data_IF_326183602758
#
_entry.id   IF_326183602758
#
_cell.length_a   1.000
_cell.length_b   1.000
_cell.length_c   1.000
_cell.angle_alpha   90.00
_cell.angle_beta   90.00
_cell.angle_gamma   90.00
#
_symmetry.space_group_name_H-M   'P 1'
#
loop_
_entity.id
_entity.type
_entity.pdbx_description
1 polymer ?
#
# COMPACT_ATOMS: atom_id res chain seq x y z
N UNK A 1 23.09 -17.02 9.99
CA UNK A 1 21.71 -15.98 10.19
C UNK A 1 20.39 -15.41 9.60
N UNK A 2 20.21 -16.28 8.52
CA UNK A 2 18.99 -15.50 8.08
C UNK A 2 17.75 -16.49 8.40
N UNK A 3 18.06 -17.57 8.90
CA UNK A 3 16.69 -18.59 9.53
C UNK A 3 16.27 -17.79 10.90
N UNK A 4 17.31 -17.16 11.74
CA UNK A 4 17.15 -16.39 13.11
C UNK A 4 16.00 -14.76 12.63
N UNK A 5 15.93 -14.38 11.53
CA UNK A 5 15.30 -13.27 10.91
C UNK A 5 13.86 -13.56 10.90
N UNK A 6 13.81 -14.54 10.11
CA UNK A 6 12.60 -15.34 9.98
C UNK A 6 11.42 -15.44 10.93
N UNK A 7 12.15 -16.50 12.07
CA UNK A 7 11.98 -16.46 13.65
C UNK A 7 11.20 -15.74 14.07
N UNK A 8 12.25 -14.48 14.33
CA UNK A 8 11.77 -13.19 15.03
C UNK A 8 10.81 -12.19 14.52
N UNK A 9 10.22 -12.24 13.09
CA UNK A 9 8.82 -11.48 12.69
C UNK A 9 7.99 -12.40 12.80
N UNK A 10 8.13 -13.97 12.74
CA UNK A 10 6.78 -14.74 12.63
C UNK A 10 6.49 -14.74 14.26
N UNK A 11 7.55 -14.46 15.09
CA UNK A 11 7.18 -14.64 16.72
C UNK A 11 6.43 -12.71 17.05
N UNK A 12 6.99 -11.96 16.24
CA UNK A 12 6.31 -10.41 16.75
C UNK A 12 5.18 -10.06 16.12
N UNK A 13 4.74 -10.96 14.95
CA UNK A 13 3.54 -10.75 14.39
C UNK A 13 2.56 -11.75 14.62
N UNK A 14 2.96 -12.55 15.59
CA UNK A 14 2.04 -13.72 16.60
C UNK A 14 1.75 -13.28 18.24
N UNK A 15 3.16 -12.15 18.51
CA UNK A 15 2.63 -11.42 19.64
C UNK A 15 1.80 -10.19 19.40
N UNK A 16 1.67 -9.39 18.46
CA UNK A 16 1.08 -8.64 18.43
C UNK A 16 -0.38 -9.34 17.90
N UNK A 17 -0.93 -10.27 17.09
CA UNK A 17 -1.71 -10.95 17.12
C UNK A 17 -2.74 -10.94 18.33
N UNK A 18 -1.41 -11.97 19.23
CA UNK A 18 -2.29 -12.40 20.83
C UNK A 18 -2.30 -10.84 21.71
N UNK A 19 -1.64 -9.60 21.64
CA UNK A 19 -2.06 -8.36 22.29
C UNK A 19 -3.22 -8.01 21.95
N UNK A 20 -3.53 -7.86 20.45
CA UNK A 20 -4.85 -7.48 19.99
C UNK A 20 -5.98 -8.28 20.21
N UNK A 21 -6.05 -9.58 20.35
CA UNK A 21 -6.61 -10.27 21.05
C UNK A 21 -7.18 -10.15 22.54
N UNK A 22 -6.17 -10.25 23.47
CA UNK A 22 -6.36 -9.68 24.62
C UNK A 22 -6.79 -8.70 24.72
N UNK A 23 -6.48 -7.70 24.06
CA UNK A 23 -7.18 -6.05 24.81
C UNK A 23 -8.76 -6.10 23.99
N UNK A 24 -8.66 -6.60 23.22
CA UNK A 24 -10.12 -6.97 22.66
C UNK A 24 -11.05 -7.98 23.55
N UNK A 25 -10.57 -8.70 24.21
CA UNK A 25 -11.07 -9.36 25.16
C UNK A 25 -11.50 -8.86 26.33
N UNK A 26 -10.55 -8.00 26.65
CA UNK A 26 -10.16 -7.59 27.96
C UNK A 26 -11.28 -6.03 28.08
N UNK A 27 -11.02 -5.06 27.04
CA UNK A 27 -11.67 -3.77 26.71
C UNK A 27 -12.46 -3.81 25.48
N UNK A 28 -12.92 -4.44 24.99
CA UNK A 28 -13.23 -4.62 23.84
C UNK A 28 -12.96 -4.11 22.36
N UNK A 29 -13.50 -3.17 21.26
CA UNK A 29 -12.82 -2.73 20.50
C UNK A 29 -11.96 -1.46 20.43
N UNK A 30 -11.20 -1.18 21.50
CA UNK A 30 -10.66 0.24 21.58
C UNK A 30 -10.03 0.08 20.50
N UNK A 31 -8.98 -0.77 20.01
CA UNK A 31 -8.16 -0.77 18.71
C UNK A 31 -8.70 -0.08 17.69
N UNK A 32 -9.89 -0.02 17.32
CA UNK A 32 -10.89 0.45 16.26
C UNK A 32 -11.14 2.05 16.56
N UNK A 33 -11.28 2.22 18.03
CA UNK A 33 -11.32 3.96 17.97
C UNK A 33 -10.18 4.89 17.90
N UNK A 34 -8.81 3.84 18.72
CA UNK A 34 -7.73 4.89 19.09
C UNK A 34 -6.54 4.37 18.01
N UNK A 35 -6.46 3.32 17.42
CA UNK A 35 -4.89 2.57 16.86
C UNK A 35 -5.66 3.08 15.65
N UNK A 36 -6.51 2.40 15.28
CA UNK A 36 -6.63 2.30 14.02
C UNK A 36 -7.15 3.36 12.93
N UNK A 37 -5.89 3.87 12.07
CA UNK A 37 -6.14 4.95 11.17
C UNK A 37 -6.98 5.37 10.34
N UNK A 38 -7.80 4.33 9.65
CA UNK A 38 -8.60 4.37 9.06
C UNK A 38 -10.55 4.66 10.37
N UNK A 39 -10.27 4.14 11.28
CA UNK A 39 -11.06 4.14 12.26
C UNK A 39 -11.16 6.03 12.44
N UNK A 40 -9.75 6.65 12.66
CA UNK A 40 -9.55 7.77 13.09
C UNK A 40 -10.00 8.88 12.16
N UNK A 41 -9.82 8.51 11.00
CA UNK A 41 -9.77 8.92 9.70
C UNK A 41 -11.67 9.20 9.62
N UNK A 42 -12.76 8.32 9.93
CA UNK A 42 -14.19 8.42 10.08
C UNK A 42 -14.00 8.84 11.12
N UNK A 43 -13.83 9.36 12.09
CA UNK A 43 -13.97 10.29 13.35
C UNK A 43 -13.72 11.63 13.23
N UNK A 44 -13.10 11.77 12.36
CA UNK A 44 -12.46 13.09 11.91
C UNK A 44 -13.40 13.94 10.55
N UNK A 45 -13.92 12.80 9.62
CA UNK A 45 -14.91 13.41 8.85
C UNK A 45 -16.54 13.23 9.39
N UNK A 46 -16.88 12.30 10.34
CA UNK A 46 -18.24 12.56 11.31
C UNK A 46 -18.07 13.62 12.01
N UNK A 47 -16.47 14.14 13.02
CA UNK A 47 -16.88 15.24 13.73
C UNK A 47 -17.48 16.62 12.34
N UNK A 48 -16.33 16.36 11.15
CA UNK A 48 -16.44 17.73 10.38
C UNK A 48 -18.16 17.62 9.95
N UNK A 49 -18.67 16.28 9.81
CA UNK A 49 -20.12 16.71 9.22
C UNK A 49 -20.59 16.73 10.41
N UNK A 50 -20.73 16.88 11.80
CA UNK A 50 -21.48 17.48 12.97
C UNK A 50 -21.23 18.99 12.90
N UNK A 51 -20.50 19.26 12.46
CA UNK A 51 -20.16 20.80 13.06
C UNK A 51 -20.64 21.19 11.20
N UNK A 52 -20.60 20.97 10.33
CA UNK A 52 -21.52 21.52 9.27
C UNK A 52 -23.07 21.47 9.26
N UNK A 53 -23.48 20.24 9.81
CA UNK A 53 -24.89 19.87 9.63
C UNK A 53 -25.72 20.39 10.87
N UNK A 54 -25.02 21.14 12.13
CA UNK A 54 -25.16 21.67 12.90
C UNK A 54 -25.95 20.90 14.26
N UNK A 55 -27.09 21.32 15.19
CA UNK A 55 -27.63 20.27 15.64
C UNK A 55 -28.63 19.77 14.78
N UNK A 56 -28.75 19.46 13.83
CA UNK A 56 -29.71 18.63 13.18
C UNK A 56 -29.02 17.20 12.81
N UNK A 57 -27.62 17.02 12.92
CA UNK A 57 -27.58 15.52 12.33
C UNK A 57 -27.28 14.66 13.96
N UNK A 58 -27.98 13.77 13.78
CA UNK A 58 -28.46 12.71 14.64
C UNK A 58 -28.24 11.33 13.95
N UNK A 59 -27.49 10.59 14.96
CA UNK A 59 -27.42 9.18 14.15
C UNK A 59 -28.46 8.30 15.20
N UNK A 60 -28.72 7.26 14.15
CA UNK A 60 -30.32 6.47 14.65
C UNK A 60 -29.46 5.06 14.60
N UNK A 61 -30.40 4.36 15.74
CA UNK A 61 -29.86 2.72 15.66
C UNK A 61 -30.74 1.84 14.52
N UNK A 62 -29.76 1.10 13.70
CA UNK A 62 -29.80 0.46 13.14
C UNK A 62 -29.53 -1.26 13.33
N UNK A 63 -30.42 -1.60 12.30
CA UNK A 63 -29.88 -3.45 13.11
C UNK A 63 -28.71 -4.00 12.30
N UNK A 64 -28.36 -4.90 12.69
CA UNK A 64 -26.50 -5.08 12.11
C UNK A 64 -27.19 -6.20 11.11
N UNK A 65 -25.85 -5.80 10.25
CA UNK A 65 -26.38 -6.66 9.05
C UNK A 65 -25.31 -7.84 8.48
N UNK A 66 -25.76 -8.93 9.65
CA UNK A 66 -24.99 -9.78 10.30
C UNK A 66 -24.54 -10.65 8.89
N UNK A 67 -25.97 -10.60 7.83
CA UNK A 67 -25.21 -11.77 6.79
C UNK A 67 -24.08 -10.74 5.95
N UNK A 68 -24.39 -9.72 5.29
CA UNK A 68 -23.03 -8.72 4.79
C UNK A 68 -21.78 -8.90 5.44
N UNK A 69 -21.80 -8.82 6.69
CA UNK A 69 -20.55 -8.75 7.71
C UNK A 69 -19.98 -10.51 7.38
N UNK A 70 -20.38 -11.23 7.68
CA UNK A 70 -20.02 -12.68 7.41
C UNK A 70 -19.77 -13.22 6.19
N UNK A 71 -20.47 -12.36 5.05
CA UNK A 71 -20.26 -12.65 3.61
C UNK A 71 -18.93 -12.04 3.56
N UNK A 72 -18.66 -11.19 3.66
CA UNK A 72 -17.13 -10.31 3.49
C UNK A 72 -15.87 -10.97 4.38
N UNK A 73 -16.75 -11.24 5.18
CA UNK A 73 -15.32 -11.84 6.26
C UNK A 73 -15.13 -13.02 5.40
N UNK A 74 -15.95 -14.22 5.00
CA UNK A 74 -15.57 -15.62 4.51
C UNK A 74 -15.22 -15.13 3.06
N UNK A 75 -15.68 -13.93 2.13
CA UNK A 75 -14.82 -14.24 0.65
C UNK A 75 -13.91 -13.27 1.19
N UNK A 76 -13.27 -12.83 2.14
CA UNK A 76 -11.89 -12.39 2.69
C UNK A 76 -10.84 -13.67 2.64
N UNK A 77 -11.34 -14.35 3.14
CA UNK A 77 -10.55 -15.72 4.19
C UNK A 77 -10.90 -16.70 2.65
N UNK A 78 -12.05 -16.91 1.90
CA UNK A 78 -11.82 -17.27 0.62
C UNK A 78 -10.76 -16.96 -0.19
N UNK A 79 -10.69 -15.58 -0.49
CA UNK A 79 -10.00 -14.78 -1.24
C UNK A 79 -8.42 -15.31 -1.09
N UNK A 80 -8.26 -14.82 0.46
CA UNK A 80 -7.05 -15.08 1.05
C UNK A 80 -6.72 -16.39 0.88
N UNK A 81 -7.52 -17.75 1.14
CA UNK A 81 -6.75 -19.28 0.88
C UNK A 81 -6.30 -19.74 -1.01
N UNK A 82 -7.16 -18.90 -1.88
CA UNK A 82 -7.52 -19.01 -3.06
C UNK A 82 -5.48 -18.23 -3.61
N UNK A 83 -5.28 -17.36 -3.02
CA UNK A 83 -3.99 -16.77 -3.36
C UNK A 83 -4.33 -15.25 -3.66
N UNK A 84 -5.98 -14.98 -3.84
CA UNK A 84 -6.33 -13.66 -4.63
C UNK A 84 -6.16 -12.16 -3.36
N UNK A 85 -5.42 -11.76 -3.62
CA UNK A 85 -4.73 -10.98 -2.56
C UNK A 85 -5.32 -9.55 -3.18
N UNK A 86 -5.66 -9.48 -4.05
CA UNK A 86 -6.29 -8.16 -4.57
C UNK A 86 -7.79 -7.33 -3.73
N UNK A 87 -8.44 -8.35 -3.41
CA UNK A 87 -9.60 -7.96 -2.87
C UNK A 87 -9.51 -8.02 -1.41
N UNK A 88 -8.85 -8.69 -1.02
CA UNK A 88 -8.33 -8.34 0.67
C UNK A 88 -7.54 -7.24 0.97
N UNK A 89 -6.05 -6.64 -0.11
CA UNK A 89 -5.87 -5.62 0.24
C UNK A 89 -6.41 -4.13 -0.29
N UNK A 90 -7.68 -4.51 -1.05
CA UNK A 90 -8.68 -3.06 -1.31
C UNK A 90 -9.20 -3.25 0.22
N UNK A 91 -9.61 -4.19 0.83
CA UNK A 91 -10.93 -4.02 1.86
C UNK A 91 -10.23 -3.69 3.18
N UNK A 92 -8.45 -4.46 3.30
CA UNK A 92 -8.44 -4.26 4.41
C UNK A 92 -7.52 -2.69 4.70
N UNK A 93 -8.17 -2.31 6.23
CA UNK A 93 -7.97 -1.01 6.93
C UNK A 93 -6.90 -0.68 6.40
N UNK A 94 -5.39 -1.02 6.92
CA UNK A 94 -4.32 -0.13 6.93
C UNK A 94 -3.84 -0.33 5.55
N UNK A 95 -4.24 -0.83 4.28
CA UNK A 95 -3.66 -0.85 3.00
C UNK A 95 -4.38 0.37 2.04
N UNK A 96 -6.32 0.11 2.92
CA UNK A 96 -7.10 1.39 1.98
C UNK A 96 -6.51 2.43 2.22
N UNK A 97 -5.83 2.69 4.16
CA UNK A 97 -5.64 3.92 4.29
C UNK A 97 -4.15 4.38 3.69
N UNK A 98 -2.89 3.52 3.66
CA UNK A 98 -1.71 3.84 2.96
C UNK A 98 -1.82 4.15 1.62
N UNK A 99 -3.00 3.60 1.14
CA UNK A 99 -3.33 3.92 -0.43
C UNK A 99 -3.74 5.60 -0.75
N UNK A 100 -4.84 5.87 0.16
CA UNK A 100 -5.17 6.94 0.65
C UNK A 100 -4.42 8.23 1.08
N UNK A 101 -3.33 7.68 1.53
CA UNK A 101 -2.03 8.58 2.39
C UNK A 101 -1.53 9.10 0.98
N UNK A 102 -0.89 7.78 0.30
CA UNK A 102 0.10 7.93 -0.67
C UNK A 102 -0.13 8.95 -2.11
N UNK A 103 -1.87 8.73 -1.99
CA UNK A 103 -2.33 8.65 -3.49
C UNK A 103 -2.95 10.24 -3.72
N UNK A 104 -3.65 10.38 -2.31
CA UNK A 104 -4.27 11.72 -2.14
C UNK A 104 -4.04 12.54 -0.95
N UNK A 105 -3.58 12.07 0.26
CA UNK A 105 -3.15 13.05 0.53
C UNK A 105 -1.39 13.47 0.54
N UNK A 106 -0.62 12.84 0.31
CA UNK A 106 0.63 12.99 -0.12
C UNK A 106 0.50 14.39 -1.54
N UNK A 107 0.02 14.21 -2.91
CA UNK A 107 -0.10 15.25 -3.53
C UNK A 107 -0.14 16.25 -3.06
N UNK A 108 -1.25 16.32 -2.39
CA UNK A 108 -2.00 17.67 -2.08
C UNK A 108 -1.35 18.21 -0.98
N UNK A 109 -0.32 17.33 0.08
CA UNK A 109 0.74 18.15 1.01
C UNK A 109 2.28 18.85 -0.21
N UNK A 110 2.39 18.46 -1.14
CA UNK A 110 3.16 18.56 -1.79
C UNK A 110 2.94 20.23 -2.57
N UNK A 111 1.49 20.21 -3.36
CA UNK A 111 1.10 21.48 -3.82
C UNK A 111 1.30 22.52 -2.90
N UNK A 112 0.35 22.07 -1.85
CA UNK A 112 0.34 22.86 -0.33
C UNK A 112 2.03 23.05 -0.34
N UNK A 113 3.14 22.38 0.09
CA UNK A 113 4.68 22.74 0.44
C UNK A 113 5.07 23.65 -0.63
N UNK A 114 4.69 23.32 -2.09
CA UNK A 114 5.14 24.78 -3.20
C UNK A 114 4.70 25.52 -3.04
N UNK A 115 3.15 25.83 -2.87
CA UNK A 115 2.90 27.10 -2.74
C UNK A 115 3.44 28.00 -1.63
N UNK A 116 3.59 27.19 -0.32
CA UNK A 116 4.13 28.15 0.46
C UNK A 116 5.53 28.32 0.28
N UNK A 117 6.37 27.37 -0.11
CA UNK A 117 7.74 28.21 -1.07
C UNK A 117 8.04 29.03 -1.77
N UNK A 118 6.66 29.10 -2.53
CA UNK A 118 6.79 30.32 -4.00
C UNK A 118 6.06 31.64 -2.86
N UNK A 119 5.80 31.34 -1.74
CA UNK A 119 5.17 32.92 -0.59
C UNK A 119 6.50 33.28 0.16
N UNK A 120 7.10 32.13 0.65
CA UNK A 120 8.20 32.45 1.78
C UNK A 120 9.71 32.65 0.80
N UNK A 121 9.81 32.34 -0.19
CA UNK A 121 10.84 32.59 -1.17
C UNK A 121 10.82 34.08 -1.77
N UNK A 122 9.65 34.62 -1.56
CA UNK A 122 9.45 35.88 -1.73
C UNK A 122 9.99 36.92 -0.78
N UNK A 123 10.46 36.37 0.62
CA UNK A 123 10.51 37.45 1.68
C UNK A 123 12.38 36.72 1.83
N UNK A 124 13.10 35.78 1.05
CA UNK A 124 14.46 35.54 1.23
C UNK A 124 14.27 34.58 2.20
N UNK A 125 12.87 33.45 2.42
CA UNK A 125 13.06 32.37 3.56
C UNK A 125 13.04 31.52 2.59
N UNK A 126 14.16 30.58 3.10
CA UNK A 126 14.01 29.21 2.23
C UNK A 126 13.54 27.69 3.25
N UNK A 127 12.90 28.03 4.10
CA UNK A 127 12.74 27.32 4.96
C UNK A 127 11.68 26.22 4.45
N UNK A 128 11.17 26.08 3.29
CA UNK A 128 10.44 25.47 2.11
C UNK A 128 11.49 25.48 1.19
N UNK A 129 11.67 24.08 0.31
CA UNK A 129 11.83 23.67 -0.86
C UNK A 129 10.73 22.83 -1.45
N UNK A 130 11.36 23.08 -3.22
CA UNK A 130 10.47 22.73 -4.00
C UNK A 130 10.45 21.21 -4.09
N UNK A 131 9.52 20.50 -4.28
CA UNK A 131 9.06 19.34 -4.09
C UNK A 131 8.26 18.95 -5.71
N UNK A 132 8.69 18.38 -6.15
CA UNK A 132 8.24 17.04 -7.45
C UNK A 132 6.85 16.64 -6.78
N UNK A 133 5.61 17.43 -7.65
CA UNK A 133 3.94 16.98 -7.00
C UNK A 133 3.97 16.60 -8.69
N UNK A 134 4.49 15.21 -8.96
CA UNK A 134 4.15 14.06 -9.76
C UNK A 134 3.15 13.35 -9.09
N UNK A 135 1.86 12.86 -9.91
CA UNK A 135 1.11 11.86 -9.63
C UNK A 135 2.04 10.51 -10.08
N UNK A 136 1.94 9.65 -9.16
CA UNK A 136 2.63 8.07 -9.00
C UNK A 136 2.55 7.40 -10.39
N UNK A 137 1.20 7.26 -10.24
CA UNK A 137 0.30 6.62 -11.14
C UNK A 137 -1.16 6.80 -11.12
N UNK A 138 -1.73 7.41 -12.34
CA UNK A 138 -3.36 7.72 -12.78
C UNK A 138 -4.06 6.40 -12.10
N UNK A 139 -3.82 5.53 -12.68
CA UNK A 139 -4.56 4.50 -12.11
C UNK A 139 -4.95 4.04 -10.11
N UNK A 140 -3.29 4.05 -9.91
CA UNK A 140 -3.17 4.40 -8.54
C UNK A 140 -4.39 5.58 -7.12
N UNK A 141 -4.41 7.04 -8.17
CA UNK A 141 -4.92 7.78 -7.55
C UNK A 141 -6.57 7.70 -7.86
N UNK A 142 -7.07 7.10 -9.21
CA UNK A 142 -8.21 7.36 -8.87
C UNK A 142 -8.82 5.85 -7.94
N UNK A 143 -7.99 4.76 -7.35
CA UNK A 143 -8.51 4.01 -6.99
C UNK A 143 -8.25 4.52 -5.49
N UNK A 144 -7.39 4.99 -5.22
CA UNK A 144 -6.69 6.01 -3.55
C UNK A 144 -8.21 6.70 -3.77
N UNK A 145 -8.66 7.85 -4.79
CA UNK A 145 -9.48 8.88 -4.72
C UNK A 145 -10.72 8.18 -4.20
N UNK A 146 -11.25 7.06 -5.05
CA UNK A 146 -12.37 6.21 -4.97
C UNK A 146 -12.70 5.70 -3.68
N UNK A 147 -11.99 5.41 -3.22
CA UNK A 147 -11.63 4.71 -1.93
C UNK A 147 -11.96 5.59 -0.69
N UNK A 148 -10.96 6.88 -1.02
CA UNK A 148 -11.43 8.19 -0.31
C UNK A 148 -12.81 8.71 0.02
N UNK A 149 -13.26 8.51 -1.38
CA UNK A 149 -14.85 9.50 -1.68
C UNK A 149 -15.78 8.58 -0.91
N UNK A 150 -15.80 6.90 -1.41
CA UNK A 150 -16.46 5.90 -0.70
C UNK A 150 -16.73 5.67 0.90
N UNK A 151 -15.44 5.99 1.67
CA UNK A 151 -15.63 5.78 3.16
C UNK A 151 -15.75 7.02 3.60
N UNK A 152 -15.31 8.24 3.10
CA UNK A 152 -15.26 9.56 3.37
C UNK A 152 -16.94 9.59 3.39
N UNK A 153 -18.11 9.65 2.61
CA UNK A 153 -19.07 9.61 2.11
C UNK A 153 -20.22 8.65 3.18
N UNK A 154 -19.37 7.59 3.36
CA UNK A 154 -20.20 6.64 4.38
C UNK A 154 -19.98 6.96 5.90
N UNK A 155 -19.06 7.80 6.18
CA UNK A 155 -18.75 8.00 7.20
C UNK A 155 -19.62 9.12 7.47
N UNK A 156 -19.42 10.37 6.27
CA UNK A 156 -19.92 11.68 6.52
C UNK A 156 -22.19 11.28 7.02
N UNK A 157 -22.14 10.17 6.27
CA UNK A 157 -23.51 9.98 6.65
C UNK A 157 -24.15 9.09 7.41
N UNK A 158 -23.44 8.02 7.97
CA UNK A 158 -23.34 6.60 8.98
C UNK A 158 -22.62 6.77 9.97
N UNK A 159 -21.39 7.44 9.90
CA UNK A 159 -20.54 7.48 11.08
C UNK A 159 -19.74 5.97 10.93
N UNK A 160 -19.60 5.11 11.50
CA UNK A 160 -18.48 3.97 11.50
C UNK A 160 -19.07 2.85 10.57
N UNK A 161 -19.89 3.22 9.44
CA UNK A 161 -20.74 2.04 8.74
C UNK A 161 -19.85 1.05 7.81
N UNK A 162 -18.36 1.81 7.33
CA UNK A 162 -17.57 0.87 7.26
C UNK A 162 -16.20 -0.36 7.82
N UNK A 163 -16.78 0.35 9.31
CA UNK A 163 -15.75 -0.66 9.96
C UNK A 163 -16.85 -1.71 10.84
N UNK A 164 -17.85 -1.46 10.76
CA UNK A 164 -19.31 -2.58 11.27
C UNK A 164 -19.90 -3.25 10.38
N UNK A 165 -19.20 -2.89 8.58
CA UNK A 165 -20.19 -4.06 7.66
C UNK A 165 -19.18 -4.45 6.34
N UNK A 166 -18.42 -3.92 6.56
CA UNK A 166 -17.23 -4.07 5.46
C UNK A 166 -16.15 -4.73 5.40
N UNK A 167 -15.45 -4.08 7.14
CA UNK A 167 -13.88 -4.52 7.57
C UNK A 167 -13.89 -5.65 8.21
N UNK A 168 -13.39 -6.64 7.60
CA UNK A 168 -12.63 -8.30 7.82
C UNK A 168 -12.79 -8.10 9.23
N UNK A 169 -11.77 -7.55 9.58
CA UNK A 169 -10.86 -7.02 10.77
C UNK A 169 -12.18 -6.36 11.89
N UNK A 170 -12.69 -5.37 11.55
CA UNK A 170 -13.73 -5.12 12.29
C UNK A 170 -15.17 -5.80 12.43
N UNK A 171 -15.34 -7.01 11.83
CA UNK A 171 -16.48 -8.25 12.09
C UNK A 171 -15.60 -9.14 13.14
N UNK A 172 -14.59 -9.40 13.02
CA UNK A 172 -13.77 -10.62 13.91
C UNK A 172 -13.89 -9.87 15.47
N UNK A 173 -12.91 -8.72 15.02
CA UNK A 173 -12.69 -8.20 16.53
C UNK A 173 -14.52 -8.02 17.34
N UNK A 174 -15.57 -7.54 16.44
CA UNK A 174 -16.89 -7.44 16.47
C UNK A 174 -17.45 -8.98 17.74
N UNK A 175 -16.84 -10.10 17.02
CA UNK A 175 -17.11 -11.28 16.81
C UNK A 175 -16.51 -11.09 18.22
N UNK A 176 -15.21 -11.37 18.83
CA UNK A 176 -14.31 -11.25 20.08
C UNK A 176 -15.21 -10.22 21.24
N UNK A 177 -15.06 -9.11 20.90
CA UNK A 177 -15.98 -7.83 21.90
C UNK A 177 -17.59 -8.65 23.12
N UNK A 178 -17.68 -9.56 22.11
CA UNK A 178 -19.20 -9.80 22.76
C UNK A 178 -18.97 -10.67 24.24
N UNK A 179 -17.93 -11.14 24.46
CA UNK A 179 -16.76 -11.94 25.45
C UNK A 179 -16.26 -11.17 26.09
N UNK A 180 -15.83 -9.71 25.90
CA UNK A 180 -15.17 -9.15 26.55
C UNK A 180 -14.97 -8.52 28.29
N UNK A 181 -15.00 -8.45 28.54
CA UNK A 181 -14.57 -8.95 30.29
C UNK A 181 -15.30 -7.10 30.88
N UNK A 182 -14.71 -5.94 29.99
CA UNK A 182 -15.00 -5.08 30.33
C UNK A 182 -16.22 -4.40 29.11
N UNK A 183 -17.43 -3.59 29.56
CA UNK A 183 -18.28 -3.32 28.56
C UNK A 183 -18.86 -1.78 29.02
N UNK A 184 -19.35 -1.03 28.07
CA UNK A 184 -20.40 -0.05 28.56
C UNK A 184 -21.49 -0.69 29.14
N UNK A 185 -22.17 -0.12 29.72
CA UNK A 185 -23.68 -0.74 30.36
C UNK A 185 -24.47 0.13 30.36
N UNK A 186 -25.85 0.12 30.34
CA UNK A 186 -26.66 1.16 30.96
C UNK A 186 -27.55 0.22 32.01
N UNK A 187 -27.69 1.17 33.24
CA UNK A 187 -28.16 0.89 34.15
C UNK A 187 -29.69 1.57 34.10
N UNK A 188 -30.35 0.55 34.02
CA UNK A 188 -31.90 0.91 33.96
C UNK A 188 -32.58 1.29 35.42
N UNK A 189 -32.70 1.52 36.40
CA UNK A 189 -32.80 2.63 37.38
C UNK A 189 -32.64 3.92 37.15
N UNK A 190 -31.38 4.04 37.21
CA UNK A 190 -30.70 5.75 36.57
C UNK A 190 -30.87 6.12 35.28
N UNK A 191 -31.59 5.59 34.22
CA UNK A 191 -31.91 5.84 32.59
C UNK A 191 -33.36 6.66 32.26
N UNK A 192 -33.16 7.78 32.37
CA UNK A 192 -34.59 8.44 32.25
C UNK A 192 -35.18 8.18 30.62
N UNK A 193 -34.36 7.47 29.94
CA UNK A 193 -35.00 7.25 28.40
C UNK A 193 -34.97 8.70 27.40
N UNK A 194 -33.75 9.85 28.13
CA UNK A 194 -33.60 10.65 27.05
C UNK A 194 -33.42 10.47 25.64
N UNK A 195 -32.87 9.20 25.82
CA UNK A 195 -32.23 8.96 23.89
C UNK A 195 -31.00 9.16 23.32
N UNK A 196 -30.33 10.45 23.95
CA UNK A 196 -28.82 11.21 23.89
C UNK A 196 -28.50 10.14 23.33
N UNK A 197 -28.03 8.89 24.58
CA UNK A 197 -26.24 8.18 24.22
C UNK A 197 -26.88 7.53 22.54
N UNK A 198 -28.23 7.07 22.27
CA UNK A 198 -28.24 6.44 20.96
C UNK A 198 -28.13 7.87 19.63
N UNK A 199 -28.42 8.83 19.62
CA UNK A 199 -28.08 9.68 19.10
C UNK A 199 -26.55 10.49 18.67
N UNK A 200 -26.01 10.49 19.77
CA UNK A 200 -24.83 10.44 19.76
C UNK A 200 -23.60 9.31 19.16
N UNK A 201 -24.35 8.29 19.47
CA UNK A 201 -23.53 6.92 19.03
C UNK A 201 -23.07 6.98 17.73
N UNK A 202 -21.62 7.01 17.44
CA UNK A 202 -21.28 6.81 15.96
C UNK A 202 -21.58 5.65 15.22
N UNK A 203 -21.44 4.67 16.18
CA UNK A 203 -21.66 3.22 15.71
C UNK A 203 -22.73 2.79 15.45
N UNK A 204 -23.94 3.93 15.84
CA UNK A 204 -25.34 3.14 15.35
C UNK A 204 -25.46 1.88 16.49
N UNK A 205 -24.93 1.81 16.98
CA UNK A 205 -25.25 0.02 17.92
C UNK A 205 -26.25 0.37 19.26
N UNK A 206 -26.49 1.08 19.63
CA UNK A 206 -27.13 1.65 21.12
C UNK A 206 -28.74 1.72 20.38
N UNK A 207 -29.66 0.62 21.12
CA UNK A 207 -31.18 0.73 20.90
C UNK A 207 -31.57 1.71 21.96
N UNK A 208 -31.59 2.85 22.33
CA UNK A 208 -32.04 3.55 23.57
C UNK A 208 -33.74 3.34 24.52
N UNK A 209 -34.61 3.52 23.14
CA UNK A 209 -35.76 2.53 23.62
C UNK A 209 -35.60 1.27 24.28
N UNK A 210 -34.79 0.35 23.68
CA UNK A 210 -34.84 -0.80 24.52
C UNK A 210 -34.01 -1.39 25.67
N UNK A 211 -33.06 -0.16 25.66
CA UNK A 211 -31.64 -0.01 26.78
C UNK A 211 -30.89 -0.73 26.33
N UNK A 212 -30.75 -1.41 24.76
CA UNK A 212 -29.62 -2.69 24.56
C UNK A 212 -28.35 -1.97 24.14
N UNK A 213 -27.39 -2.40 23.98
CA UNK A 213 -25.96 -1.75 23.15
C UNK A 213 -25.76 -3.36 22.40
N UNK A 214 -25.74 -2.99 21.00
CA UNK A 214 -24.48 -4.05 20.00
C UNK A 214 -23.40 -4.24 20.70
N UNK A 215 -22.93 -5.04 21.08
CA UNK A 215 -21.48 -5.18 21.59
C UNK A 215 -20.64 -5.32 20.11
N UNK A 216 -21.32 -6.07 19.62
CA UNK A 216 -20.67 -6.64 18.64
C UNK A 216 -19.97 -5.29 17.48
N UNK A 217 -20.89 -4.28 17.69
CA UNK A 217 -20.59 -2.98 16.76
C UNK A 217 -20.60 -2.12 17.62
N UNK A 218 -20.19 -1.84 18.98
CA UNK A 218 -19.63 -1.18 19.62
C UNK A 218 -18.10 -0.51 19.43
N UNK A 219 -17.65 0.07 19.29
CA UNK A 219 -16.27 0.64 18.88
C UNK A 219 -15.37 1.19 20.32
N UNK A 220 -16.18 1.09 21.19
CA UNK A 220 -15.65 2.02 22.74
C UNK A 220 -15.11 2.96 22.66
N UNK A 221 -15.53 3.67 22.01
CA UNK A 221 -15.24 5.20 21.69
C UNK A 221 -15.55 6.60 22.87
N UNK A 222 -16.20 5.77 23.53
CA UNK A 222 -16.88 6.34 24.99
C UNK A 222 -18.06 7.78 24.81
N UNK A 223 -18.35 8.31 23.39
CA UNK A 223 -18.95 9.54 23.51
C UNK A 223 -20.49 9.51 24.14
N UNK A 224 -20.87 8.44 24.01
CA UNK A 224 -22.04 7.72 25.08
C UNK A 224 -22.20 8.13 26.57
N UNK A 225 -21.35 8.08 27.38
CA UNK A 225 -21.06 8.12 28.29
C UNK A 225 -20.32 9.45 28.67
N UNK A 226 -19.99 10.47 27.94
CA UNK A 226 -19.74 12.00 28.33
C UNK A 226 -20.98 12.56 28.24
N UNK A 227 -21.75 11.83 27.08
CA UNK A 227 -23.08 12.18 26.90
C UNK A 227 -24.49 12.32 27.73
N UNK A 228 -24.05 11.04 28.71
CA UNK A 228 -25.39 11.09 29.91
C UNK A 228 -24.84 11.76 30.67
N UNK A 229 -25.52 12.69 31.43
CA UNK A 229 -26.28 13.67 32.22
C UNK A 229 -26.65 12.94 34.04
N UNK A 230 -27.24 12.06 33.39
CA UNK A 230 -27.70 11.23 35.04
C UNK A 230 -26.71 10.03 35.10
N UNK A 231 -26.07 9.55 34.62
CA UNK A 231 -24.36 8.85 34.81
C UNK A 231 -24.63 7.48 35.10
N UNK A 232 -26.12 6.95 33.85
CA UNK A 232 -27.09 6.04 33.67
C UNK A 232 -26.15 4.84 32.81
N UNK A 233 -24.59 5.47 32.06
CA UNK A 233 -24.22 4.73 31.57
C UNK A 233 -22.67 4.56 31.78
N UNK A 234 -22.22 3.52 31.97
CA UNK A 234 -20.65 3.67 32.76
C UNK A 234 -20.18 2.15 31.79
N UNK A 235 -18.45 2.12 32.31
CA UNK A 235 -18.01 0.95 31.60
C UNK A 235 -17.65 0.04 32.60
N UNK A 236 -17.83 -1.20 32.76
CA UNK A 236 -17.72 -1.83 34.25
C UNK A 236 -17.60 -3.64 33.50
N UNK A 237 -17.44 -4.19 35.05
CA UNK A 237 -17.12 -5.97 34.63
C UNK A 237 -18.73 -6.26 34.83
N UNK A 238 -19.20 -7.33 33.99
CA UNK A 238 -20.75 -7.61 34.83
C UNK A 238 -20.76 -8.30 36.40
N UNK A 239 -21.55 -7.59 36.82
CA UNK A 239 -21.87 -7.62 38.13
C UNK A 239 -22.71 -9.11 38.43
N UNK A 240 -22.59 -9.83 39.58
CA UNK A 240 -23.33 -10.89 39.48
C UNK A 240 -24.66 -11.32 39.51
N UNK A 241 -25.19 -10.29 39.66
CA UNK A 241 -27.23 -9.90 39.79
C UNK A 241 -27.33 -9.59 38.25
N UNK A 242 -27.08 -9.26 37.22
CA UNK A 242 -27.22 -9.27 35.85
C UNK A 242 -27.24 -10.60 35.29
N UNK A 243 -26.64 -11.92 35.35
CA UNK A 243 -26.80 -12.99 34.66
C UNK A 243 -28.24 -13.38 34.57
N UNK A 244 -29.16 -13.43 35.43
CA UNK A 244 -30.27 -14.09 34.76
C UNK A 244 -31.37 -13.48 34.18
N UNK A 245 -31.08 -12.86 33.04
CA UNK A 245 -32.13 -12.19 32.08
C UNK A 245 -30.97 -12.23 30.65
N UNK A 246 -30.95 -13.63 30.48
CA UNK A 246 -30.69 -13.77 28.63
C UNK A 246 -31.18 -14.92 28.64
N UNK A 247 -32.32 -15.41 27.94
CA UNK A 247 -32.73 -16.03 26.75
C UNK A 247 -34.11 -15.73 26.35
N UNK A 248 -34.31 -15.66 25.12
CA UNK A 248 -35.61 -15.35 24.65
C UNK A 248 -35.73 -14.12 23.24
N UNK A 249 -35.73 -14.10 22.30
CA UNK A 249 -36.15 -13.49 20.64
C UNK A 249 -34.95 -13.47 20.09
N UNK A 250 -35.29 -14.32 19.04
CA UNK A 250 -35.55 -14.77 17.91
C UNK A 250 -35.56 -13.92 16.83
N UNK A 251 -34.96 -14.41 15.86
CA UNK A 251 -35.21 -14.86 14.12
C UNK A 251 -36.61 -13.52 13.03
N UNK A 252 -35.90 -12.63 12.45
CA UNK A 252 -36.96 -12.50 11.39
C UNK A 252 -36.43 -12.57 9.86
N UNK A 253 -36.24 -13.74 9.09
CA UNK A 253 -35.91 -13.35 7.85
C UNK A 253 -36.85 -12.17 6.82
N UNK A 254 -35.89 -11.33 5.92
CA UNK A 254 -36.60 -11.31 4.77
C UNK A 254 -35.56 -11.60 3.37
N UNK A 255 -36.25 -12.14 2.23
CA UNK A 255 -36.00 -12.22 0.67
C UNK A 255 -35.78 -10.81 0.21
N UNK A 256 -35.02 -10.22 -0.98
CA UNK A 256 -34.81 -9.41 -1.98
C UNK A 256 -34.24 -8.27 -2.08
N UNK A 257 -32.92 -8.97 -2.96
CA UNK A 257 -32.34 -8.51 -3.56
C UNK A 257 -31.52 -8.95 -4.16
N UNK A 258 -31.24 -9.80 -5.42
CA UNK A 258 -30.80 -10.27 -6.45
C UNK A 258 -30.98 -9.46 -7.53
N UNK A 259 -30.75 -8.14 -8.13
CA UNK A 259 -30.58 -7.43 -9.15
C UNK A 259 -29.52 -6.28 -9.93
N UNK A 260 -29.08 -6.37 -9.06
CA UNK A 260 -27.54 -4.70 -8.96
C UNK A 260 -26.45 -5.16 -9.24
N UNK A 261 -25.76 -6.73 -9.72
CA UNK A 261 -24.66 -7.20 -9.77
C UNK A 261 -24.12 -7.29 -11.03
N UNK A 262 -25.17 -7.37 -12.04
CA UNK A 262 -25.11 -7.94 -13.30
C UNK A 262 -24.41 -7.03 -14.62
N UNK A 263 -24.89 -5.57 -14.13
CA UNK A 263 -24.66 -4.56 -14.88
C UNK A 263 -23.21 -3.97 -15.26
N UNK A 264 -21.76 -3.87 -13.92
CA UNK A 264 -20.81 -3.74 -14.19
C UNK A 264 -19.50 -4.20 -14.45
N UNK A 265 -19.76 -5.55 -15.06
CA UNK A 265 -18.59 -6.60 -15.38
C UNK A 265 -18.22 -6.14 -16.96
N UNK A 266 -19.29 -5.99 -17.70
CA UNK A 266 -18.78 -5.68 -19.18
C UNK A 266 -18.32 -4.47 -19.90
N UNK A 267 -17.69 -3.62 -19.35
CA UNK A 267 -17.24 -2.31 -19.70
C UNK A 267 -15.83 -2.77 -19.40
N UNK A 268 -15.32 -2.97 -18.78
CA UNK A 268 -13.65 -3.53 -18.56
C UNK A 268 -12.98 -4.19 -19.46
N UNK A 269 -13.29 -4.60 -20.10
CA UNK A 269 -12.98 -5.89 -21.22
C UNK A 269 -12.05 -5.01 -22.49
N UNK A 270 -12.66 -3.99 -22.56
CA UNK A 270 -11.83 -3.81 -24.12
C UNK A 270 -10.85 -3.19 -24.25
N UNK A 271 -10.87 -2.22 -23.25
CA UNK A 271 -9.53 -1.47 -22.92
C UNK A 271 -8.00 -2.04 -23.42
N UNK A 272 -7.67 -2.95 -22.92
CA UNK A 272 -6.25 -3.89 -23.04
C UNK A 272 -5.72 -4.16 -24.42
N UNK A 273 -6.73 -3.95 -25.30
CA UNK A 273 -6.36 -4.12 -27.02
C UNK A 273 -6.09 -3.35 -27.71
N UNK A 274 -6.34 -1.67 -27.61
CA UNK A 274 -5.88 -0.72 -28.18
C UNK A 274 -4.21 -0.06 -27.81
N UNK A 275 -3.99 -0.07 -26.71
CA UNK A 275 -2.68 0.39 -25.65
C UNK A 275 -1.77 -0.77 -26.30
N UNK A 276 -2.09 -2.21 -27.00
CA UNK A 276 -1.13 -2.57 -26.87
C UNK A 276 -0.28 -2.84 -28.28
N UNK A 277 -0.84 -1.85 -29.57
CA UNK A 277 -0.60 -1.69 -31.01
C UNK A 277 0.10 -0.67 -31.51
N UNK A 278 0.49 0.24 -30.27
CA UNK A 278 1.05 1.85 -30.68
C UNK A 278 2.74 1.25 -30.66
N UNK A 279 3.08 0.47 -29.68
CA UNK A 279 4.60 0.28 -29.75
C UNK A 279 5.19 -0.45 -31.03
N UNK A 280 4.03 -1.26 -31.36
CA UNK A 280 4.46 -2.41 -32.59
C UNK A 280 4.39 -1.49 -34.15
N UNK A 281 3.49 -0.35 -34.14
CA UNK A 281 3.68 0.89 -35.11
C UNK A 281 4.94 1.65 -34.90
N UNK A 282 5.16 1.97 -33.59
CA UNK A 282 6.21 3.13 -33.62
C UNK A 282 7.36 2.35 -33.93
N UNK A 283 7.65 1.24 -33.61
CA UNK A 283 9.20 0.04 -33.58
C UNK A 283 9.00 -0.35 -35.64
N UNK A 284 8.05 0.12 -36.23
CA UNK A 284 8.16 -0.22 -37.68
C UNK A 284 8.24 0.87 -38.05
N UNK A 285 7.98 1.89 -37.85
CA UNK A 285 8.33 3.63 -38.54
C UNK A 285 9.57 3.82 -37.94
N UNK A 286 10.29 3.11 -36.90
CA UNK A 286 11.82 3.72 -36.48
C UNK A 286 13.02 2.46 -36.97
N UNK A 287 12.68 1.82 -37.12
CA UNK A 287 13.52 0.46 -37.63
C UNK A 287 14.05 0.35 -36.26
N UNK A 288 13.79 0.77 -34.80
CA UNK A 288 14.36 -0.38 -33.76
C UNK A 288 13.30 -0.97 -33.15
N UNK A 289 13.65 -1.75 -32.46
CA UNK A 289 13.67 -3.20 -31.69
C UNK A 289 12.52 -2.45 -30.31
N UNK A 290 11.35 -2.90 -30.32
CA UNK A 290 10.20 -2.23 -29.15
C UNK A 290 11.30 -3.36 -27.88
N UNK A 291 11.48 -3.27 -26.56
CA UNK A 291 11.47 -4.50 -25.64
C UNK A 291 10.30 -4.36 -24.70
N UNK A 292 9.59 -5.86 -24.63
CA UNK A 292 8.81 -6.41 -23.81
C UNK A 292 9.48 -6.95 -22.49
N UNK A 293 9.15 -6.53 -20.88
CA UNK A 293 9.73 -7.11 -20.09
C UNK A 293 9.13 -8.18 -20.26
N UNK A 294 9.25 -10.09 -19.90
CA UNK A 294 9.07 -10.97 -19.26
C UNK A 294 8.74 -11.17 -18.07
N UNK A 295 9.40 -10.64 -16.83
CA UNK A 295 9.50 -10.73 -16.19
C UNK A 295 8.84 -9.13 -15.14
N UNK A 296 8.47 -8.62 -14.41
CA UNK A 296 8.28 -7.54 -13.89
C UNK A 296 9.46 -7.31 -12.91
N UNK A 297 10.17 -6.16 -12.46
CA UNK A 297 11.05 -6.13 -11.46
C UNK A 297 11.01 -6.23 -10.15
N UNK A 298 10.90 -6.77 -9.16
CA UNK A 298 10.88 -6.96 -7.91
C UNK A 298 11.44 -6.11 -7.08
N UNK A 299 11.03 -5.10 -6.22
CA UNK A 299 12.22 -4.72 -5.31
C UNK A 299 12.98 -5.30 -4.50
N UNK A 300 14.20 -4.85 -4.42
CA UNK A 300 15.50 -5.71 -3.80
C UNK A 300 15.08 -6.01 -2.22
N UNK A 301 15.34 -7.61 -1.96
CA UNK A 301 14.90 -8.11 -0.57
C UNK A 301 13.50 -8.43 -1.20
N UNK A 302 12.70 -8.82 -2.46
CA UNK A 302 11.71 -9.53 -2.53
C UNK A 302 11.56 -10.78 -2.47
N UNK A 303 12.90 -11.56 -2.21
CA UNK A 303 13.42 -13.19 -2.51
C UNK A 303 13.26 -13.58 -4.00
N UNK A 304 11.87 -13.82 -4.22
CA UNK A 304 11.27 -14.28 -5.53
C UNK A 304 10.06 -13.54 -6.06
N UNK A 305 9.70 -13.47 -7.22
CA UNK A 305 8.16 -13.45 -7.47
C UNK A 305 7.17 -13.53 -6.81
N UNK A 306 7.07 -14.49 -6.66
CA UNK A 306 5.94 -15.60 -5.77
C UNK A 306 6.23 -15.71 -4.43
N UNK A 307 7.34 -15.28 -3.83
CA UNK A 307 7.24 -14.54 -2.19
C UNK A 307 6.80 -13.21 -2.45
N UNK A 308 7.34 -12.27 -3.11
CA UNK A 308 6.76 -11.17 -2.96
C UNK A 308 5.21 -10.67 -3.42
N UNK A 309 4.81 -11.17 -4.42
CA UNK A 309 3.20 -11.46 -4.63
C UNK A 309 2.43 -12.04 -3.22
N UNK A 310 2.73 -13.18 -2.90
CA UNK A 310 2.20 -13.89 -1.75
C UNK A 310 2.23 -13.17 -0.48
N UNK A 311 3.33 -12.04 -0.35
CA UNK A 311 3.21 -11.13 1.14
C UNK A 311 2.93 -9.75 0.72
N UNK A 312 3.04 -9.08 -0.31
CA UNK A 312 2.53 -7.93 -0.57
C UNK A 312 1.06 -7.75 -0.76
N UNK A 313 1.05 -6.81 0.45
CA UNK A 313 -0.36 -5.86 0.75
C UNK A 313 -1.29 -4.94 -0.32
N UNK A 314 0.29 -4.30 -1.06
CA UNK A 314 -0.45 -2.76 -1.67
C UNK A 314 -0.83 -1.79 -0.77
N UNK A 315 -0.03 -1.68 0.19
CA UNK A 315 -0.44 -0.58 1.17
C UNK A 315 1.02 0.18 0.64
N UNK A 316 1.57 0.24 -0.30
CA UNK A 316 2.39 1.13 -1.04
C UNK A 316 3.04 2.57 -0.23
N UNK A 317 3.37 1.99 1.12
CA UNK A 317 4.46 2.41 1.85
C UNK A 317 6.01 2.65 1.49
N UNK A 318 6.07 1.28 1.01
CA UNK A 318 7.60 1.30 -0.20
C UNK A 318 7.79 2.41 -1.17
N UNK A 319 6.04 2.83 -2.04
CA UNK A 319 6.20 2.94 -2.60
C UNK A 319 6.70 5.32 -2.91
N UNK A 320 5.89 5.42 -1.53
CA UNK A 320 5.75 6.58 -0.70
C UNK A 320 7.03 7.21 -0.03
N UNK A 321 7.93 5.77 0.17
CA UNK A 321 9.37 6.52 1.07
C UNK A 321 10.28 6.35 -0.19
N UNK A 322 10.08 5.58 -1.08
CA UNK A 322 11.32 5.50 -1.72
C UNK A 322 11.77 6.68 -2.86
N UNK A 323 13.14 7.38 -2.15
CA UNK A 323 13.97 8.40 -2.39
C UNK A 323 14.12 8.64 -4.12
N UNK A 324 14.53 8.05 -4.79
CA UNK A 324 14.12 7.82 -5.87
C UNK A 324 13.40 8.12 -6.97
N UNK A 325 12.13 7.43 -6.33
CA UNK A 325 10.69 7.70 -7.30
C UNK A 325 10.74 6.23 -8.31
N UNK A 326 11.47 5.53 -8.36
CA UNK A 326 11.30 4.13 -8.93
C UNK A 326 10.34 3.35 -9.06
N UNK A 327 9.53 2.87 -7.70
CA UNK A 327 8.33 1.87 -7.01
C UNK A 327 7.52 2.61 -7.88
N UNK A 328 6.60 2.02 -8.35
CA UNK A 328 5.25 2.28 -9.17
C UNK A 328 4.50 1.21 -8.81
N UNK A 329 3.15 1.90 -8.50
CA UNK A 329 1.77 0.30 -8.09
C UNK A 329 1.44 0.00 -9.82
N UNK A 330 1.84 -1.47 -9.70
CA UNK A 330 1.76 -2.33 -10.99
C UNK A 330 0.20 -2.30 -11.19
N UNK A 331 -0.12 -2.53 -13.02
CA UNK A 331 -1.63 -2.50 -13.13
C UNK A 331 -1.86 -4.06 -14.01
N UNK A 332 -1.34 -4.48 -14.79
CA UNK A 332 -0.93 -5.64 -15.44
C UNK A 332 0.55 -6.35 -15.40
N UNK A 333 1.29 -5.82 -15.11
CA UNK A 333 2.54 -6.51 -14.66
C UNK A 333 2.49 -7.77 -14.07
N UNK A 334 1.80 -8.34 -13.08
CA UNK A 334 1.87 -8.97 -12.01
C UNK A 334 0.87 -9.60 -12.70
N UNK A 335 -0.52 -9.72 -13.57
CA UNK A 335 -1.79 -10.17 -13.49
C UNK A 335 -2.27 -9.33 -12.83
N UNK A 336 -4.19 -10.13 -12.51
CA UNK A 336 -4.73 -9.42 -11.93
C UNK A 336 -4.25 -9.97 -10.46
N UNK A 337 -3.98 -11.15 -10.20
CA UNK A 337 -3.62 -10.95 -8.94
C UNK A 337 -2.78 -10.40 -7.77
N UNK A 338 -1.27 -9.88 -8.69
CA UNK A 338 -0.90 -8.69 -8.51
C UNK A 338 -0.94 -7.30 -8.67
N UNK A 339 -2.02 -7.02 -8.87
CA UNK A 339 -2.51 -5.68 -9.20
C UNK A 339 -2.59 -4.50 -8.21
N UNK A 340 -1.82 -3.28 -8.56
CA UNK A 340 -1.62 -2.62 -7.50
C UNK A 340 -0.42 -2.93 -6.36
N UNK A 341 0.47 -3.81 -7.04
CA UNK A 341 1.59 -4.28 -6.05
C UNK A 341 3.02 -3.44 -6.64
N UNK A 342 3.70 -3.29 -6.00
CA UNK A 342 4.90 -1.77 -6.49
C UNK A 342 5.44 -2.83 -6.68
N UNK A 343 6.02 -2.03 -8.56
CA UNK A 343 6.91 -2.68 -9.55
C UNK A 343 8.01 -1.50 -9.72
N UNK A 344 9.82 -2.55 -9.81
CA UNK A 344 10.20 -1.22 -10.24
C UNK A 344 10.05 -0.74 -11.91
N UNK A 345 10.83 1.05 -12.24
CA UNK A 345 10.66 1.56 -13.78
C UNK A 345 11.57 2.21 -13.14
N UNK A 346 12.95 2.51 -14.38
CA UNK A 346 13.64 3.13 -14.59
C UNK A 346 12.97 4.29 -15.38
N UNK A 347 12.00 5.14 -15.69
CA UNK A 347 11.36 6.15 -16.45
C UNK A 347 12.04 7.43 -15.72
N UNK A 348 11.56 8.13 -14.86
CA UNK A 348 11.66 9.10 -13.95
C UNK A 348 13.34 8.60 -13.09
N UNK A 349 13.94 7.78 -13.06
CA UNK A 349 15.29 7.64 -12.08
C UNK A 349 15.48 6.30 -12.18
N UNK A 350 16.59 5.55 -10.97
CA UNK A 350 17.22 4.31 -10.89
C UNK A 350 17.60 4.14 -9.53
N UNK A 351 17.52 3.07 -9.19
CA UNK A 351 17.44 2.69 -7.66
C UNK A 351 18.77 2.64 -7.42
N UNK A 352 18.84 3.24 -6.24
CA UNK A 352 20.03 3.91 -5.31
C UNK A 352 21.00 2.54 -4.99
N UNK A 353 22.06 2.94 -5.37
CA UNK A 353 22.92 1.15 -5.17
C UNK A 353 23.05 0.87 -3.32
N UNK A 354 23.17 2.14 -2.24
CA UNK A 354 23.55 2.43 -0.78
C UNK A 354 22.01 2.39 -0.25
N UNK A 355 20.76 2.18 -1.27
CA UNK A 355 19.72 2.58 -0.45
C UNK A 355 18.87 1.34 -0.41
N UNK A 356 18.79 0.91 1.04
CA UNK A 356 17.75 -0.08 1.54
C UNK A 356 16.00 0.33 2.24
N UNK A 357 15.82 1.11 2.38
CA UNK A 357 14.73 2.17 2.72
C UNK A 357 13.22 1.44 2.47
N UNK A 358 13.02 0.77 0.93
CA UNK A 358 12.07 -0.09 0.58
C UNK A 358 11.55 -1.31 1.69
N UNK A 359 12.69 -1.73 1.58
CA UNK A 359 13.09 -2.99 3.33
C UNK A 359 12.50 -3.00 4.53
N UNK A 360 13.14 -2.07 4.63
CA UNK A 360 13.03 -0.89 6.10
C UNK A 360 11.63 -1.34 6.93
N UNK A 361 10.91 -0.22 5.30
CA UNK A 361 9.40 0.17 6.04
C UNK A 361 8.35 -0.87 5.30
N UNK A 362 8.75 -1.85 4.78
CA UNK A 362 7.80 -3.09 4.25
C UNK A 362 7.12 -3.99 6.31
N UNK A 363 5.83 -3.36 6.31
CA UNK A 363 5.24 -4.46 7.40
C UNK A 363 5.20 -5.61 7.44
N UNK A 364 4.94 -6.26 5.88
CA UNK A 364 4.60 -7.53 5.42
C UNK A 364 5.73 -8.68 6.02
N UNK A 365 6.74 -8.31 5.34
CA UNK A 365 8.11 -8.90 4.82
C UNK A 365 8.03 -9.17 3.33
N UNK A 366 6.90 -8.71 2.48
CA UNK A 366 7.07 -8.98 0.95
C UNK A 366 8.61 -8.27 0.69
N UNK A 367 9.38 -7.25 1.37
CA UNK A 367 10.61 -6.60 1.19
C UNK A 367 10.89 -7.14 2.29
N UNK A 368 12.53 -7.90 2.12
CA UNK A 368 13.20 -8.25 3.56
C UNK A 368 13.90 -6.88 3.55
N UNK A 369 14.30 -6.78 4.79
CA UNK A 369 15.49 -5.67 4.95
C UNK A 369 16.78 -6.17 4.87
N UNK A 370 17.92 -5.63 3.88
CA UNK A 370 19.05 -5.80 3.59
C UNK A 370 19.84 -5.03 4.43
N UNK A 371 21.28 -5.30 4.87
CA UNK A 371 22.46 -4.51 5.07
C UNK A 371 22.61 -4.07 3.69
N UNK A 372 23.58 -3.05 3.47
CA UNK A 372 23.96 -2.24 2.08
C UNK A 372 24.89 -3.11 1.70
N UNK A 373 26.00 -4.10 2.35
CA UNK A 373 26.89 -5.02 1.41
C UNK A 373 25.35 -6.29 1.27
N UNK A 374 24.33 -6.63 1.78
CA UNK A 374 23.41 -7.35 0.89
C UNK A 374 23.02 -6.81 -0.12
N UNK A 375 22.40 -5.70 0.13
CA UNK A 375 22.26 -4.74 -1.12
C UNK A 375 22.76 -4.69 -2.46
N UNK A 376 24.01 -4.44 -2.14
CA UNK A 376 25.48 -4.45 -3.35
C UNK A 376 25.51 -5.55 -4.24
N UNK A 377 24.73 -7.20 -3.66
CA UNK A 377 25.32 -8.71 -3.83
C UNK A 377 23.67 -8.99 -4.48
N UNK A 378 22.54 -8.00 -4.06
CA UNK A 378 21.05 -8.72 -4.58
C UNK A 378 20.50 -8.29 -6.23
N UNK A 379 21.04 -9.40 -6.97
CA UNK A 379 20.79 -9.15 -8.02
C UNK A 379 18.88 -8.98 -8.67
N UNK A 380 18.14 -8.24 -8.97
CA UNK A 380 16.96 -7.53 -8.71
C UNK A 380 16.52 -8.41 -10.47
N UNK A 381 17.48 -8.09 -11.03
CA UNK A 381 17.18 -8.81 -12.98
C UNK A 381 18.25 -8.36 -13.27
N UNK A 382 18.32 -8.59 -14.65
CA UNK A 382 19.66 -8.51 -14.95
C UNK A 382 19.71 -7.63 -16.90
N UNK A 383 20.73 -6.69 -17.01
CA UNK A 383 20.85 -5.99 -18.04
C UNK A 383 20.50 -6.47 -19.30
N UNK A 384 20.10 -6.15 -20.24
CA UNK A 384 19.64 -6.59 -21.85
C UNK A 384 20.12 -5.68 -22.46
N UNK A 385 20.70 -5.59 -23.72
CA UNK A 385 21.29 -4.66 -24.29
C UNK A 385 21.17 -5.48 -25.78
N UNK A 386 20.42 -4.45 -26.32
CA UNK A 386 20.06 -4.10 -27.77
C UNK A 386 21.19 -3.22 -28.65
N UNK A 387 21.98 -4.46 -29.30
CA UNK A 387 22.90 -3.33 -30.36
C UNK A 387 22.03 -2.80 -31.69
N UNK A 388 20.87 -2.53 -32.34
CA UNK A 388 20.40 -2.20 -33.28
C UNK A 388 19.33 -1.08 -32.72
N UNK A 389 19.15 -0.77 -31.07
CA UNK A 389 19.24 0.03 -30.77
C UNK A 389 19.99 1.36 -30.39
N UNK A 390 21.17 0.92 -30.31
CA UNK A 390 22.37 1.44 -29.46
C UNK A 390 22.70 2.69 -30.64
N UNK A 391 22.87 3.94 -30.29
CA UNK A 391 23.20 4.88 -30.86
C UNK A 391 24.56 5.44 -31.97
N UNK A 392 25.49 4.27 -31.22
CA UNK A 392 27.38 3.89 -31.78
C UNK A 392 26.73 2.74 -33.01
N UNK A 393 25.33 2.37 -33.15
CA UNK A 393 25.41 0.84 -34.12
C UNK A 393 24.23 1.92 -34.85
N UNK A 394 23.37 2.54 -34.58
CA UNK A 394 22.48 3.86 -35.94
C UNK A 394 23.14 4.77 -36.42
N UNK A 395 23.95 5.72 -35.50
CA UNK A 395 24.05 6.81 -36.15
C UNK A 395 25.73 7.40 -35.85
N UNK A 396 26.11 6.21 -35.36
CA UNK A 396 27.53 6.42 -35.53
C UNK A 396 28.21 7.48 -34.67
N UNK A 397 27.62 7.31 -33.88
CA UNK A 397 27.90 8.77 -32.17
C UNK A 397 28.76 8.06 -31.16
N UNK A 398 29.70 8.32 -30.93
CA UNK A 398 30.48 8.11 -29.87
C UNK A 398 29.44 8.38 -28.26
N UNK A 399 29.36 6.99 -27.23
CA UNK A 399 28.54 7.20 -26.34
C UNK A 399 28.91 6.05 -25.44
N UNK A 400 29.14 6.54 -23.93
CA UNK A 400 29.56 5.54 -23.05
C UNK A 400 28.61 5.76 -21.89
N UNK A 401 27.57 6.41 -21.82
CA UNK A 401 26.64 6.46 -20.57
C UNK A 401 26.55 5.87 -19.75
N UNK A 402 26.34 4.45 -20.86
CA UNK A 402 25.15 3.00 -19.63
C UNK A 402 26.89 2.72 -19.11
N UNK A 403 27.88 2.59 -19.23
CA UNK A 403 28.78 1.98 -18.82
C UNK A 403 29.64 2.81 -17.52
N UNK A 404 29.55 4.49 -17.69
CA UNK A 404 29.90 5.19 -16.84
C UNK A 404 28.91 5.16 -15.54
N UNK A 405 27.54 4.68 -15.81
CA UNK A 405 26.60 5.14 -14.57
C UNK A 405 26.30 3.78 -13.88
N UNK A 406 27.31 2.80 -14.55
CA UNK A 406 27.37 1.15 -13.34
C UNK A 406 27.91 1.73 -12.43
N UNK A 407 27.33 1.17 -11.45
CA UNK A 407 27.91 0.98 -10.31
C UNK A 407 28.60 -0.14 -9.88
N UNK A 408 28.21 -1.36 -10.79
CA UNK A 408 29.23 -2.62 -10.43
C UNK A 408 30.27 -3.03 -11.68
N UNK A 409 30.12 -1.86 -12.60
CA UNK A 409 30.88 -1.91 -13.57
C UNK A 409 29.95 -3.05 -14.51
N UNK A 410 29.17 -3.87 -14.89
CA UNK A 410 28.67 -4.84 -15.25
C UNK A 410 28.59 -4.24 -16.86
N UNK A 411 28.22 -2.98 -16.90
CA UNK A 411 28.61 -2.41 -18.59
C UNK A 411 30.05 -1.92 -18.93
N UNK A 412 31.13 -2.53 -19.69
CA UNK A 412 32.24 -2.33 -19.91
C UNK A 412 32.01 -2.03 -21.69
N UNK A 413 33.24 -0.87 -22.54
CA UNK A 413 32.97 -0.21 -23.42
C UNK A 413 34.21 -0.95 -23.61
N UNK A 414 33.80 -2.02 -25.17
CA UNK A 414 35.07 -2.80 -25.94
C UNK A 414 35.33 -1.98 -27.30
N UNK A 415 35.96 -2.12 -28.04
CA UNK A 415 36.52 -1.64 -29.52
C UNK A 415 35.15 -2.33 -30.40
N UNK A 416 34.94 -1.10 -31.08
CA UNK A 416 33.57 -1.25 -32.43
C UNK A 416 34.22 -0.45 -33.51
N UNK A 417 33.27 -0.73 -34.68
CA UNK A 417 33.66 -0.65 -35.97
C UNK A 417 34.11 1.37 -35.99
N UNK A 418 34.89 1.52 -36.60
CA UNK A 418 35.47 2.67 -36.80
C UNK A 418 35.93 3.70 -35.63
N UNK A 419 36.48 2.95 -35.12
CA UNK A 419 37.10 3.50 -34.24
C UNK A 419 36.38 3.88 -32.94
N UNK A 420 35.02 3.55 -32.81
CA UNK A 420 34.07 3.41 -31.80
C UNK A 420 34.05 2.10 -30.40
N UNK A 421 33.23 2.77 -29.83
CA UNK A 421 32.80 1.25 -28.72
C UNK A 421 32.04 1.06 -28.00
N UNK A 422 31.50 0.25 -28.44
CA UNK A 422 30.24 -0.30 -28.07
C UNK A 422 29.68 -1.12 -26.27
N UNK A 423 29.05 -1.34 -25.77
CA UNK A 423 28.86 -1.62 -24.46
C UNK A 423 28.86 -3.33 -24.39
N UNK A 424 29.95 -3.94 -23.66
CA UNK A 424 29.40 -5.65 -23.15
C UNK A 424 29.01 -5.66 -22.22
N UNK A 425 28.33 -6.80 -21.79
CA UNK A 425 27.63 -6.55 -20.22
C UNK A 425 28.17 -8.39 -19.71
N UNK A 426 28.14 -7.72 -18.69
CA UNK A 426 28.63 -9.26 -17.67
C UNK A 426 27.73 -9.34 -16.64
N UNK A 427 26.59 -10.01 -17.37
CA UNK A 427 25.10 -10.54 -16.62
C UNK A 427 25.36 -10.54 -14.91
N UNK A 428 26.61 -11.27 -14.62
CA UNK A 428 26.85 -12.03 -13.42
C UNK A 428 27.06 -11.29 -12.13
N UNK A 429 27.69 -9.93 -12.41
CA UNK A 429 27.85 -8.86 -11.90
C UNK A 429 26.56 -7.72 -11.63
N UNK A 430 25.98 -7.86 -12.52
CA UNK A 430 24.71 -6.97 -12.64
C UNK A 430 24.13 -6.99 -11.44
N UNK A 431 23.53 -5.81 -11.03
CA UNK A 431 22.40 -5.90 -9.89
C UNK A 431 21.13 -5.85 -10.20
N UNK A 432 21.07 -4.59 -11.56
CA UNK A 432 19.65 -4.61 -11.86
C UNK A 432 19.08 -3.49 -11.47
N UNK A 433 19.97 -2.47 -10.88
CA UNK A 433 19.89 -1.12 -10.38
C UNK A 433 18.86 -0.02 -11.49
N UNK A 434 19.25 0.20 -12.99
CA UNK A 434 18.44 0.87 -14.01
C UNK A 434 19.30 1.63 -14.29
N UNK A 435 20.34 1.95 -13.89
CA UNK A 435 20.83 3.01 -14.39
C UNK A 435 21.48 3.56 -15.47
N UNK A 436 21.90 2.05 -16.00
CA UNK A 436 22.44 2.18 -17.75
C UNK A 436 20.95 2.55 -18.42
N UNK A 437 19.71 1.86 -17.88
CA UNK A 437 18.29 2.03 -18.37
C UNK A 437 17.75 3.26 -18.73
N UNK A 438 18.14 4.15 -17.51
CA UNK A 438 17.61 5.04 -17.18
C UNK A 438 18.43 6.39 -18.02
N UNK A 439 19.85 6.24 -18.03
CA UNK A 439 20.84 7.13 -18.47
C UNK A 439 20.58 7.31 -20.44
N UNK A 440 20.28 5.75 -20.75
CA UNK A 440 20.40 5.59 -22.14
C UNK A 440 19.72 6.62 -23.14
N UNK A 441 20.57 7.41 -24.07
CA UNK A 441 20.03 8.39 -24.75
C UNK A 441 19.06 7.94 -25.76
N UNK A 442 19.40 6.45 -26.49
CA UNK A 442 18.34 6.03 -28.11
C UNK A 442 16.97 6.13 -27.19
N UNK A 443 15.94 6.83 -28.62
CA UNK A 443 14.91 6.58 -28.64
C UNK A 443 14.32 6.73 -29.74
N UNK A 444 13.18 5.75 -30.36
CA UNK A 444 11.97 5.74 -29.17
C UNK A 444 12.12 4.98 -28.28
N UNK A 445 13.29 3.95 -28.56
CA UNK A 445 13.30 2.43 -28.00
C UNK A 445 14.76 2.49 -27.18
N UNK A 446 15.36 1.98 -26.03
CA UNK A 446 16.10 2.33 -25.71
C UNK A 446 17.13 1.21 -26.33
N UNK A 447 18.59 1.62 -25.91
CA UNK A 447 19.24 0.21 -26.26
C UNK A 447 19.42 -1.04 -24.96
N UNK A 448 19.04 -0.27 -23.91
CA UNK A 448 19.43 -0.87 -22.56
C UNK A 448 18.72 -0.79 -21.56
N UNK A 449 18.01 -2.38 -20.93
CA UNK A 449 16.93 -2.59 -20.49
C UNK A 449 17.27 -3.49 -19.44
N UNK A 450 16.28 -3.44 -18.54
CA UNK A 450 16.38 -4.43 -17.12
C UNK A 450 15.94 -5.32 -17.52
N UNK A 451 15.68 -6.60 -17.43
CA UNK A 451 14.55 -7.71 -17.14
C UNK A 451 14.73 -8.46 -15.62
N UNK A 452 13.59 -8.75 -15.01
CA UNK A 452 13.25 -9.22 -13.57
C UNK A 452 14.27 -10.20 -13.37
N UNK A 453 14.03 -10.54 -12.15
CA UNK A 453 14.39 -12.02 -11.99
C UNK A 453 13.23 -12.69 -11.27
N UNK A 454 13.01 -14.09 -11.70
CA UNK A 454 11.44 -14.76 -11.12
C UNK A 454 12.42 -15.14 -9.48
N UNK A 455 13.58 -15.40 -9.58
CA UNK A 455 14.03 -15.51 -8.18
C UNK A 455 15.55 -14.56 -7.73
N UNK A 456 15.57 -13.77 -7.20
CA UNK A 456 16.24 -12.71 -6.51
C UNK A 456 17.71 -13.56 -6.78
N UNK A 457 18.81 -13.25 -7.54
CA UNK A 457 19.68 -13.59 -7.34
C UNK A 457 21.14 -13.09 -6.00
N UNK A 458 22.39 -14.16 -6.23
CA UNK A 458 23.24 -13.14 -5.49
C UNK A 458 24.41 -12.58 -6.75
N UNK A 459 24.82 -11.60 -7.04
CA UNK A 459 25.47 -10.60 -7.81
C UNK A 459 26.71 -11.42 -7.77
N UNK A 460 27.80 -11.78 -8.91
CA UNK A 460 28.75 -11.65 -8.23
C UNK A 460 30.17 -10.51 -7.79
N UNK A 461 30.93 -10.59 -6.54
CA UNK A 461 31.32 -9.30 -6.10
C UNK A 461 32.49 -9.20 -7.11
N UNK A 462 32.69 -7.40 -6.88
CA UNK A 462 33.57 -6.34 -7.54
C UNK A 462 34.70 -7.50 -6.94
N UNK A 463 35.61 -8.06 -7.82
CA UNK A 463 36.63 -8.54 -7.69
C UNK A 463 38.03 -7.23 -8.26
N UNK A 464 38.19 -6.27 -6.95
CA UNK A 464 39.24 -5.22 -7.09
C UNK A 464 40.36 -5.66 -8.39
N UNK A 465 39.87 -5.46 -9.89
CA UNK A 465 40.66 -5.27 -10.50
C UNK A 465 42.28 -4.55 -9.64
N UNK A 466 43.63 -5.61 -9.47
CA UNK A 466 44.56 -4.96 -9.23
C UNK A 466 44.97 -3.76 -9.76
N UNK A 467 44.93 -2.78 -9.50
CA UNK A 467 45.76 -1.57 -10.67
C UNK A 467 46.83 -2.55 -11.13
N UNK A 468 46.73 -2.47 -12.17
CA UNK A 468 48.56 -2.33 -12.40
C UNK A 468 49.25 -1.28 -12.30
N UNK A 469 50.06 -0.93 -11.69
CA UNK A 469 50.77 0.09 -11.37
C UNK A 469 51.69 0.28 -12.46
N UNK A 470 50.93 1.26 -13.22
CA UNK A 470 51.79 2.14 -14.32
C UNK A 470 52.65 2.75 -13.78
N UNK A 471 54.28 2.16 -14.24
CA UNK A 471 55.01 2.19 -13.73
C UNK A 471 54.99 4.06 -14.71
N UNK A 472 54.87 5.04 -14.30
CA UNK A 472 55.62 6.22 -14.68
C UNK A 472 56.64 6.50 -15.13
N UNK A 473 57.58 6.00 -15.81
CA UNK A 473 58.56 6.38 -16.78
C UNK A 473 59.02 8.24 -16.63
N UNK A 474 59.88 8.38 -15.59
CA UNK A 474 60.47 9.25 -14.89
C UNK A 474 60.59 10.33 -16.28
N UNK A 475 59.68 10.87 -16.83
CA UNK A 475 60.17 12.25 -17.70
C UNK A 475 61.09 13.30 -17.04
N UNK A 476 62.55 12.95 -17.35
CA UNK A 476 63.32 13.54 -17.08
C UNK A 476 63.50 15.22 -17.48
N UNK A 477 63.33 16.10 -16.53
CA UNK A 477 64.10 17.41 -16.94
C UNK A 477 64.90 17.38 -16.26
#
# INVERSE_FOLDING_TARGET
GSEMCIRDRLSLSFITLVILILLTLIGGRIYCSVICPMGIFQDIVTWVSKKSAGKKKRFRFSLARNKLRWGVLIAAVLTFLLGFRLLLGLIEPYSAFGRMVTNVFKPVYMVGNNALESVFSRFDNYTFYQVDASIISLSSFFIGLATFLIIGFLAWRHGRTWCNTICPVGTLLGFLSRYSLYKIRIDENKCTHCMICGTRCKASCIDSKNQRIDYSRCVDCFDCLESCKEGALTYSRPSAALKKKKEEGDAVSDVSKRRFLMAGLTTAAAAPEVMGQAPKLLAYVSGKKSYKRENPITPPGSVSLAHFQSHCTSCHLCVSKCPSHVLKPSFTEYGLEGMMQPTVYFEKGFCNYDCTVCGDVCPNGAIRPLTIEQKHLTQMGKVVFIEENCIVHTDGTSCGACSEHCPTQALSMVPYKDGLTIPHVDTEICVGCGGCEFVCPARPFRAVYIEGNVIQQKARPITEKKEEQIEVDDFGF
#
